data_IF_347661380713
#
_entry.id   IF_347661380713
#
_cell.length_a   1.000
_cell.length_b   1.000
_cell.length_c   1.000
_cell.angle_alpha   90.00
_cell.angle_beta   90.00
_cell.angle_gamma   90.00
#
_symmetry.space_group_name_H-M   'P 1'
#
loop_
_entity.id
_entity.type
_entity.pdbx_description
1 polymer ?
#
# COMPACT_ATOMS: atom_id res chain seq x y z
N UNK A 1 -3.16 8.97 -26.10
CA UNK A 1 -2.78 10.20 -24.88
C UNK A 1 -1.83 9.45 -23.88
N UNK A 2 -1.14 10.61 -23.54
CA UNK A 2 0.19 10.03 -22.34
C UNK A 2 -0.86 9.02 -21.28
N UNK A 3 -0.17 8.74 -20.68
CA UNK A 3 -0.57 7.81 -19.15
C UNK A 3 -0.53 8.71 -17.95
N UNK A 4 -0.98 8.89 -17.08
CA UNK A 4 -1.06 9.84 -16.02
C UNK A 4 0.33 9.91 -15.16
N UNK A 5 1.24 8.93 -15.13
CA UNK A 5 2.57 8.65 -14.77
C UNK A 5 3.62 8.67 -15.38
N UNK A 6 3.60 8.77 -16.62
CA UNK A 6 4.47 9.04 -18.22
C UNK A 6 5.36 10.20 -17.56
N UNK A 7 6.75 9.09 -17.72
CA UNK A 7 7.98 9.49 -17.01
C UNK A 7 8.24 9.24 -15.67
N UNK A 8 7.45 9.20 -15.04
CA UNK A 8 7.74 8.92 -13.03
C UNK A 8 8.42 7.86 -12.93
N UNK A 9 9.24 7.66 -11.72
CA UNK A 9 9.68 6.27 -11.43
C UNK A 9 9.19 5.89 -9.66
N UNK A 10 8.09 4.92 -9.86
CA UNK A 10 7.15 4.22 -8.75
C UNK A 10 8.04 3.16 -7.89
N UNK A 11 7.92 3.14 -6.47
CA UNK A 11 8.24 1.84 -5.79
C UNK A 11 7.22 1.46 -5.49
N UNK A 12 6.84 0.43 -5.13
CA UNK A 12 5.64 -0.26 -4.52
C UNK A 12 6.27 -1.52 -3.81
N UNK A 13 5.36 -1.55 -1.95
CA UNK A 13 5.87 -2.35 -1.73
C UNK A 13 5.14 -3.17 -1.34
N UNK A 14 5.61 -4.87 -1.49
CA UNK A 14 4.01 -5.83 -0.61
C UNK A 14 3.80 -5.90 -2.39
N UNK A 15 4.62 -5.84 -3.57
CA UNK A 15 4.04 -6.00 -4.85
C UNK A 15 4.22 -7.17 -5.35
N UNK A 16 4.80 -8.47 -4.97
CA UNK A 16 4.74 -9.95 -5.70
C UNK A 16 3.45 -10.37 -5.84
N UNK A 17 2.66 -10.15 -5.36
CA UNK A 17 0.98 -10.28 -5.36
C UNK A 17 -0.07 -9.39 -5.20
N UNK A 18 -1.26 -9.36 -4.93
CA UNK A 18 -2.87 -9.13 -4.35
C UNK A 18 -2.45 -7.77 -4.94
N UNK A 19 -3.15 -6.83 -3.78
CA UNK A 19 -3.22 -5.33 -4.46
C UNK A 19 -1.90 -4.63 -4.55
N UNK A 20 -1.02 -5.01 -4.53
CA UNK A 20 0.33 -4.50 -4.66
C UNK A 20 0.44 -4.83 -5.94
N UNK A 21 0.70 -6.25 -6.12
CA UNK A 21 1.09 -6.24 -8.19
C UNK A 21 -0.20 -5.30 -8.74
N UNK A 22 -1.20 -5.53 -8.44
CA UNK A 22 -1.97 -4.49 -9.49
C UNK A 22 -2.06 -2.99 -9.63
N UNK A 23 -1.37 -2.35 -8.00
CA UNK A 23 -0.78 -1.06 -8.10
C UNK A 23 0.28 -0.94 -9.11
N UNK A 24 0.94 -2.35 -9.18
CA UNK A 24 2.24 -1.71 -10.26
C UNK A 24 1.77 -1.93 -11.32
N UNK A 25 0.87 -2.72 -11.87
CA UNK A 25 0.26 -3.27 -13.17
C UNK A 25 -0.08 -1.84 -13.92
N UNK A 26 -0.97 -1.79 -13.16
CA UNK A 26 -2.01 0.19 -13.21
C UNK A 26 -1.05 1.22 -13.12
N UNK A 27 -0.37 1.12 -12.64
CA UNK A 27 0.87 2.61 -12.64
C UNK A 27 1.93 2.21 -13.78
N UNK A 28 2.59 1.04 -14.04
CA UNK A 28 3.15 0.75 -15.29
C UNK A 28 2.08 0.92 -16.51
N UNK A 29 0.60 0.59 -17.19
CA UNK A 29 -0.05 1.10 -17.52
C UNK A 29 -0.32 2.15 -18.14
N UNK A 30 0.00 2.80 -16.91
CA UNK A 30 -0.38 4.47 -16.86
C UNK A 30 1.54 5.09 -16.90
N UNK A 31 2.13 4.91 -17.45
CA UNK A 31 3.54 4.74 -18.47
C UNK A 31 4.51 5.02 -17.30
N UNK A 32 4.83 4.71 -16.03
CA UNK A 32 5.11 4.78 -15.12
C UNK A 32 6.40 3.72 -15.27
N UNK A 33 7.96 4.10 -14.74
CA UNK A 33 8.79 3.15 -14.17
C UNK A 33 8.34 2.49 -13.25
N UNK A 34 8.27 1.28 -12.57
CA UNK A 34 8.10 0.45 -11.58
C UNK A 34 8.61 0.25 -10.77
N UNK A 35 9.14 0.11 -9.63
CA UNK A 35 10.15 -0.64 -8.87
C UNK A 35 9.54 -1.34 -7.66
N UNK A 36 9.10 -2.74 -8.03
CA UNK A 36 7.70 -3.61 -7.46
C UNK A 36 9.18 -4.25 -6.38
N UNK A 37 8.98 -4.35 -4.90
CA UNK A 37 9.38 -4.48 -3.77
C UNK A 37 8.77 -5.86 -2.83
N UNK A 38 9.19 -6.84 -1.97
CA UNK A 38 8.63 -7.94 -1.59
C UNK A 38 9.64 -8.22 -0.98
N UNK A 39 9.34 -8.99 0.50
CA UNK A 39 10.01 -10.24 0.77
C UNK A 39 10.02 -11.37 0.25
N UNK A 40 9.00 -11.81 -0.71
CA UNK A 40 8.81 -12.88 -1.50
C UNK A 40 9.44 -12.69 -2.88
N UNK A 41 10.70 -13.18 -3.10
CA UNK A 41 11.64 -12.54 -3.69
C UNK A 41 11.35 -13.84 -5.26
N UNK A 42 11.16 -14.89 -4.83
CA UNK A 42 10.26 -16.20 -6.06
C UNK A 42 8.96 -15.39 -6.59
N UNK A 43 8.42 -15.02 -5.91
CA UNK A 43 6.62 -14.77 -6.65
C UNK A 43 7.01 -13.20 -7.13
N UNK A 44 8.06 -12.33 -6.22
CA UNK A 44 8.04 -11.15 -7.17
C UNK A 44 9.07 -11.27 -8.38
N UNK A 45 10.08 -11.87 -8.09
CA UNK A 45 10.82 -12.24 -9.68
C UNK A 45 9.93 -12.63 -11.18
N UNK A 46 8.89 -13.22 -10.68
CA UNK A 46 8.01 -14.26 -11.60
C UNK A 46 6.83 -13.11 -11.95
N UNK A 47 6.53 -12.19 -10.92
CA UNK A 47 5.31 -10.84 -11.12
C UNK A 47 6.41 -10.32 -11.95
N UNK A 48 7.03 -9.48 -11.30
CA UNK A 48 7.76 -8.23 -12.80
C UNK A 48 8.07 -9.36 -13.93
N UNK A 49 8.64 -10.74 -13.91
CA UNK A 49 8.79 -10.68 -15.35
C UNK A 49 7.56 -10.38 -16.12
N UNK A 50 6.39 -11.06 -15.83
CA UNK A 50 4.84 -11.60 -16.48
C UNK A 50 5.00 -10.12 -16.76
N UNK A 51 4.99 -8.91 -16.44
CA UNK A 51 4.61 -7.10 -16.24
C UNK A 51 5.80 -7.05 -17.79
N UNK A 52 7.18 -7.79 -17.19
CA UNK A 52 8.23 -7.15 -17.99
C UNK A 52 7.70 -7.83 -19.64
N UNK A 53 7.04 -8.90 -20.15
CA UNK A 53 6.59 -9.58 -21.31
C UNK A 53 5.92 -9.29 -21.76
N UNK A 54 4.64 -7.73 -21.11
CA UNK A 54 4.19 -7.35 -21.74
C UNK A 54 4.53 -5.81 -21.91
N UNK A 55 5.62 -5.87 -21.82
CA UNK A 55 6.66 -4.56 -22.68
C UNK A 55 6.35 -3.56 -21.51
N UNK A 56 6.13 -3.69 -20.24
CA UNK A 56 6.18 -2.59 -19.22
C UNK A 56 7.93 -2.21 -18.38
N UNK A 57 8.16 -1.48 -17.84
CA UNK A 57 9.47 -1.15 -17.54
C UNK A 57 9.40 -1.61 -15.70
N UNK A 58 10.00 -2.56 -15.52
CA UNK A 58 9.41 -2.59 -14.19
C UNK A 58 10.77 -3.26 -13.48
N UNK A 59 11.37 -2.97 -12.53
CA UNK A 59 12.23 -3.56 -11.61
C UNK A 59 11.68 -3.90 -10.34
N UNK A 60 12.64 -5.23 -9.93
CA UNK A 60 12.40 -6.14 -8.36
C UNK A 60 13.73 -6.07 -8.08
N UNK A 61 13.10 -6.03 -6.18
CA UNK A 61 14.49 -5.32 -5.04
C UNK A 61 13.59 -5.65 -3.76
N UNK A 62 14.42 -7.20 -3.15
CA UNK A 62 13.86 -7.60 -2.15
C UNK A 62 14.15 -7.27 -0.85
N UNK A 63 13.13 -6.87 -0.21
CA UNK A 63 13.08 -6.21 0.86
C UNK A 63 12.19 -6.89 1.92
N UNK A 64 12.46 -6.87 3.45
CA UNK A 64 12.05 -7.19 4.50
C UNK A 64 11.56 -5.65 5.54
N UNK A 65 10.19 -5.57 5.77
CA UNK A 65 9.79 -4.44 6.61
C UNK A 65 9.88 -4.53 8.21
N UNK A 66 10.74 -6.41 8.39
CA UNK A 66 10.76 -6.28 9.47
C UNK A 66 12.18 -5.78 10.02
N UNK A 67 12.91 -5.33 9.41
CA UNK A 67 14.27 -5.69 8.95
C UNK A 67 14.91 -4.26 9.02
N UNK A 68 15.66 -3.10 9.73
CA UNK A 68 15.47 -1.77 8.83
C UNK A 68 17.17 -2.04 8.36
N UNK A 69 17.69 -2.88 8.27
CA UNK A 69 18.65 -2.82 7.72
C UNK A 69 19.14 -3.54 5.67
N UNK A 70 17.80 -4.25 5.83
CA UNK A 70 17.01 -4.74 4.66
C UNK A 70 16.30 -4.09 3.78
N UNK A 71 15.92 -2.63 4.37
CA UNK A 71 15.14 -1.52 4.18
C UNK A 71 16.07 -0.31 3.80
N UNK A 72 17.42 -0.10 4.43
CA UNK A 72 18.03 0.55 4.11
C UNK A 72 18.96 0.25 2.76
N UNK A 73 19.48 -1.26 2.78
CA UNK A 73 20.36 -1.77 1.42
C UNK A 73 19.17 -1.62 0.25
N UNK A 74 17.68 -2.08 0.74
CA UNK A 74 16.90 -1.64 -0.71
C UNK A 74 16.91 -0.88 -1.34
N UNK A 75 16.63 0.07 -0.80
CA UNK A 75 16.41 1.70 -0.37
C UNK A 75 18.04 2.66 -1.15
N UNK A 76 19.05 2.03 -0.84
CA UNK A 76 20.40 2.33 -1.36
C UNK A 76 20.56 2.14 -2.62
N UNK A 77 19.91 0.61 -3.07
CA UNK A 77 20.29 -0.06 -4.44
C UNK A 77 19.28 0.75 -5.37
N UNK A 78 18.24 0.60 -4.60
CA UNK A 78 17.46 1.63 -5.76
C UNK A 78 17.59 2.95 -5.96
N UNK A 79 18.48 3.85 -4.95
CA UNK A 79 19.07 5.20 -5.46
C UNK A 79 19.96 5.41 -6.26
N UNK A 80 21.16 4.22 -6.47
CA UNK A 80 21.66 3.80 -7.32
C UNK A 80 21.00 4.38 -9.25
N UNK A 81 19.97 3.50 -9.39
CA UNK A 81 19.54 3.70 -10.57
C UNK A 81 18.77 5.04 -10.95
N UNK A 82 19.02 6.24 -9.57
CA UNK A 82 18.05 7.64 -9.87
C UNK A 82 17.10 7.71 -8.47
N UNK A 83 16.65 8.96 -8.66
CA UNK A 83 15.17 9.49 -8.29
C UNK A 83 13.97 8.80 -8.17
N UNK A 84 13.03 8.71 -7.45
CA UNK A 84 11.76 8.51 -7.38
C UNK A 84 10.92 9.38 -7.39
N UNK A 85 9.56 9.30 -7.98
CA UNK A 85 8.31 10.59 -8.01
C UNK A 85 7.09 9.77 -7.38
N UNK A 86 7.33 8.51 -7.33
CA UNK A 86 6.18 7.70 -5.68
C UNK A 86 6.97 7.27 -5.08
N UNK A 87 6.37 6.64 -4.24
CA UNK A 87 6.09 5.46 -3.42
C UNK A 87 4.45 5.25 -3.13
N UNK A 88 4.25 3.61 -2.98
CA UNK A 88 2.85 3.04 -2.32
C UNK A 88 3.55 1.92 -1.54
N UNK A 89 3.17 2.38 -0.39
CA UNK A 89 3.50 1.71 1.06
C UNK A 89 1.85 0.98 1.14
N UNK A 90 2.44 -0.41 0.89
CA UNK A 90 0.88 -1.14 0.72
C UNK A 90 1.88 -2.67 1.48
N UNK A 91 2.93 -3.05 1.69
CA UNK A 91 3.33 -4.01 2.36
C UNK A 91 2.51 -4.01 3.60
N UNK A 92 2.45 -4.74 3.94
CA UNK A 92 1.89 -5.91 5.13
C UNK A 92 1.17 -7.05 6.01
N UNK A 93 1.53 -7.45 6.93
CA UNK A 93 1.11 -8.93 7.71
C UNK A 93 -0.34 -8.39 7.37
N UNK A 94 -1.22 -9.05 6.52
CA UNK A 94 -2.88 -9.37 6.66
C UNK A 94 -2.89 -10.53 6.59
N UNK A 95 -2.92 -11.35 6.06
CA UNK A 95 -3.06 -12.78 6.57
C UNK A 95 -2.63 -13.26 7.79
N UNK A 96 -3.46 -13.90 8.55
CA UNK A 96 -3.34 -15.04 9.45
C UNK A 96 -3.05 -14.17 11.03
N UNK A 97 -3.67 -13.21 11.09
CA UNK A 97 -3.36 -11.81 11.50
C UNK A 97 -4.94 -11.78 12.62
N UNK A 98 -5.77 -12.83 12.24
CA UNK A 98 -7.34 -12.34 13.11
C UNK A 98 -7.76 -13.45 13.13
N UNK A 99 -9.23 -13.44 13.21
CA UNK A 99 -9.69 -14.75 13.83
C UNK A 99 -9.98 -15.21 15.90
N UNK A 100 -9.19 -14.43 16.68
CA UNK A 100 -9.24 -14.51 17.64
C UNK A 100 -9.99 -13.18 18.15
N UNK A 101 -10.37 -13.61 19.31
CA UNK A 101 -10.89 -12.37 20.35
C UNK A 101 -9.88 -11.64 21.09
N UNK A 102 -10.37 -10.57 21.63
CA UNK A 102 -9.40 -9.83 22.31
C UNK A 102 -8.74 -10.24 23.15
N UNK A 103 -9.04 -11.22 24.18
CA UNK A 103 -8.86 -11.32 25.54
C UNK A 103 -7.81 -13.08 24.89
N UNK A 104 -7.77 -13.69 23.98
CA UNK A 104 -6.83 -14.56 23.31
C UNK A 104 -5.61 -14.08 22.24
N UNK A 105 -5.99 -12.53 22.04
CA UNK A 105 -4.67 -12.55 20.86
C UNK A 105 -3.38 -12.56 21.72
N UNK A 106 -2.62 -13.59 20.63
CA UNK A 106 -1.20 -13.66 20.57
C UNK A 106 -0.10 -12.24 20.76
N UNK A 107 0.08 -12.00 21.84
CA UNK A 107 1.19 -10.34 22.01
C UNK A 107 2.36 -10.59 21.26
N UNK A 108 2.82 -11.75 20.81
CA UNK A 108 4.13 -11.66 19.68
C UNK A 108 3.70 -11.66 18.49
N UNK A 109 2.40 -12.46 18.68
CA UNK A 109 1.58 -12.00 17.45
C UNK A 109 1.29 -10.17 17.09
N UNK A 110 0.89 -9.56 17.94
CA UNK A 110 0.70 -8.57 18.00
C UNK A 110 2.57 -7.53 17.57
N UNK A 111 3.22 -7.68 18.10
CA UNK A 111 4.12 -6.66 18.51
C UNK A 111 4.89 -7.10 16.82
N UNK A 112 4.55 -8.16 16.25
CA UNK A 112 4.99 -8.59 14.99
C UNK A 112 4.40 -7.33 13.95
N UNK A 113 2.72 -7.53 14.00
CA UNK A 113 2.11 -6.88 13.01
C UNK A 113 2.20 -5.45 13.07
N UNK A 114 2.39 -4.93 14.48
CA UNK A 114 3.20 -3.26 14.64
C UNK A 114 4.48 -3.08 13.88
N UNK A 115 5.17 -4.02 14.21
CA UNK A 115 7.04 -4.21 13.39
C UNK A 115 6.69 -3.72 12.47
N UNK A 116 6.11 -4.38 11.44
CA UNK A 116 6.09 -4.63 10.07
C UNK A 116 4.98 -3.73 9.71
N UNK A 117 3.53 -3.30 9.90
CA UNK A 117 2.78 -2.13 9.43
C UNK A 117 2.95 -1.06 9.80
N UNK A 118 3.26 -0.94 10.94
CA UNK A 118 3.71 0.37 11.31
C UNK A 118 4.74 0.90 11.25
N UNK A 119 5.98 0.33 12.01
CA UNK A 119 7.29 0.79 12.27
C UNK A 119 7.97 0.61 10.30
N UNK A 120 7.71 -0.64 10.02
CA UNK A 120 8.56 -0.71 8.39
C UNK A 120 7.69 -0.01 7.29
N UNK A 121 6.45 0.35 7.67
CA UNK A 121 5.48 1.59 6.90
C UNK A 121 6.07 2.90 6.96
N UNK A 122 6.96 3.41 8.68
CA UNK A 122 7.52 4.68 8.59
C UNK A 122 8.98 4.48 8.05
N UNK A 123 9.86 3.25 8.21
CA UNK A 123 11.33 3.04 8.05
C UNK A 123 11.44 3.50 6.67
N UNK A 124 10.38 2.38 6.00
CA UNK A 124 10.31 2.53 4.30
C UNK A 124 10.03 3.96 3.48
N UNK A 125 9.07 4.93 4.35
CA UNK A 125 8.83 6.16 3.85
C UNK A 125 10.40 7.02 4.51
N UNK A 126 11.28 7.04 5.53
CA UNK A 126 12.21 7.06 5.85
C UNK A 126 13.25 7.15 5.09
N UNK A 127 13.41 6.12 4.76
CA UNK A 127 14.49 5.61 3.55
C UNK A 127 14.60 6.40 2.18
N UNK A 128 13.11 6.21 1.54
CA UNK A 128 12.67 6.84 0.86
C UNK A 128 12.84 8.24 0.43
N UNK A 129 13.12 9.44 1.54
CA UNK A 129 12.38 10.68 1.27
C UNK A 129 13.85 11.29 0.86
N UNK A 130 14.87 11.09 1.31
CA UNK A 130 16.11 11.11 0.26
C UNK A 130 16.27 11.27 -1.33
N UNK A 131 15.27 10.24 -1.66
CA UNK A 131 15.31 9.58 -3.09
C UNK A 131 14.40 10.35 -3.84
N UNK A 132 12.93 10.39 -2.81
CA UNK A 132 11.95 11.45 -3.84
C UNK A 132 12.38 13.02 -4.60
N UNK A 133 11.87 13.25 -5.07
CA UNK A 133 11.56 14.37 -6.28
C UNK A 133 10.37 15.15 -5.63
N UNK A 134 10.89 16.69 -5.98
CA UNK A 134 10.03 17.77 -5.29
C UNK A 134 8.58 17.56 -5.88
N UNK A 135 7.26 17.55 -5.59
CA UNK A 135 6.00 17.37 -6.10
C UNK A 135 5.76 15.39 -6.22
N UNK A 136 6.49 14.67 -5.55
CA UNK A 136 6.73 13.06 -5.18
C UNK A 136 5.31 13.72 -4.88
N UNK A 137 4.95 12.00 -4.91
CA UNK A 137 3.42 11.83 -4.26
C UNK A 137 4.01 10.51 -3.01
N UNK A 138 3.68 10.03 -2.05
CA UNK A 138 3.34 8.60 -1.19
C UNK A 138 1.86 7.76 -0.90
N UNK A 139 1.68 7.29 -1.56
CA UNK A 139 0.35 6.72 -1.39
C UNK A 139 0.54 5.91 0.37
N UNK A 140 0.07 5.62 1.41
CA UNK A 140 -0.42 4.75 2.12
C UNK A 140 -1.67 3.99 2.14
N UNK A 141 -1.34 2.41 2.24
CA UNK A 141 -2.18 1.30 2.22
C UNK A 141 -2.99 1.66 3.36
N UNK A 142 -3.56 1.90 3.90
CA UNK A 142 -4.95 1.39 5.39
C UNK A 142 -5.66 0.55 4.98
N UNK A 143 -6.42 0.58 5.56
CA UNK A 143 -7.95 -0.28 5.43
C UNK A 143 -9.56 0.79 6.46
N UNK A 144 -10.04 0.39 5.73
CA UNK A 144 -11.78 0.68 5.74
C UNK A 144 -11.97 -0.05 7.33
N UNK A 145 -11.23 -1.36 7.96
CA UNK A 145 -11.25 -1.76 8.82
C UNK A 145 -11.05 -1.00 10.16
N UNK A 146 -10.29 -0.01 10.12
CA UNK A 146 -9.60 0.55 10.93
C UNK A 146 -11.13 1.86 11.30
N UNK A 147 -11.69 1.86 10.43
CA UNK A 147 -12.67 2.73 10.40
C UNK A 147 -14.01 2.62 11.37
N UNK A 148 -13.92 1.30 10.78
CA UNK A 148 -15.86 0.58 11.35
C UNK A 148 -14.89 -0.27 12.80
N UNK A 149 -14.25 -0.49 12.87
CA UNK A 149 -13.48 -1.48 14.30
C UNK A 149 -13.92 -2.77 13.82
N UNK A 150 -13.57 -3.41 12.76
CA UNK A 150 -13.59 -4.52 12.60
C UNK A 150 -13.53 -5.90 13.45
N UNK A 151 -14.09 -6.78 14.04
CA UNK A 151 -14.19 -7.68 15.01
C UNK A 151 -13.05 -8.48 14.77
N UNK A 152 -12.65 -9.01 16.32
CA UNK A 152 -11.43 -10.49 16.00
C UNK A 152 -10.40 -9.84 15.15
N UNK A 153 -9.65 -8.56 14.35
CA UNK A 153 -8.80 -8.22 13.89
C UNK A 153 -7.79 -7.10 14.29
N UNK A 154 -7.75 -7.23 15.86
CA UNK A 154 -7.70 -5.89 16.94
C UNK A 154 -6.17 -5.40 16.50
N UNK A 155 -5.10 -6.47 16.41
CA UNK A 155 -3.65 -5.43 15.75
C UNK A 155 -3.80 -5.51 14.33
N UNK A 156 -4.26 -5.53 13.84
CA UNK A 156 -4.25 -5.34 12.14
C UNK A 156 -5.04 -3.86 12.13
N UNK A 157 -6.57 -3.95 12.95
CA UNK A 157 -6.93 -2.50 12.95
C UNK A 157 -6.45 -1.43 13.31
N UNK A 158 -5.58 -1.69 14.76
CA UNK A 158 -4.60 -1.06 15.26
C UNK A 158 -3.86 -0.13 14.28
N UNK A 159 -2.98 -1.52 13.88
CA UNK A 159 -1.86 -0.41 12.82
C UNK A 159 -2.20 -0.10 11.88
N UNK A 160 -3.32 -0.25 11.23
CA UNK A 160 -4.08 0.60 10.24
C UNK A 160 -4.52 1.69 10.73
N UNK A 161 -5.19 2.07 11.54
CA UNK A 161 -5.43 3.34 12.41
C UNK A 161 -4.25 4.56 12.67
N UNK A 162 -2.98 3.30 12.87
CA UNK A 162 -1.37 4.31 13.34
C UNK A 162 -0.70 4.69 11.60
N UNK A 163 -0.96 3.79 11.20
CA UNK A 163 -1.16 3.94 9.74
C UNK A 163 -1.53 5.52 8.89
N UNK A 164 -2.65 5.53 9.46
CA UNK A 164 -3.78 6.78 8.88
C UNK A 164 -3.51 8.39 10.05
N UNK A 165 -3.26 7.61 11.40
CA UNK A 165 -2.23 9.16 11.93
C UNK A 165 -0.65 9.26 11.55
N UNK A 166 -0.28 8.20 11.06
CA UNK A 166 1.41 8.73 10.98
C UNK A 166 1.02 9.53 9.47
N UNK A 167 0.33 9.00 8.42
CA UNK A 167 0.07 9.99 7.26
C UNK A 167 0.13 11.29 7.56
N UNK A 168 -0.83 11.68 8.52
CA UNK A 168 -1.27 13.29 8.66
C UNK A 168 -0.11 13.68 9.54
N UNK A 169 0.76 13.01 10.61
CA UNK A 169 1.99 13.47 10.92
C UNK A 169 3.22 14.45 10.06
N UNK A 170 3.33 12.59 9.25
CA UNK A 170 4.13 12.84 8.16
C UNK A 170 3.98 14.19 7.04
N UNK A 171 2.55 14.04 6.63
CA UNK A 171 1.89 15.01 5.64
C UNK A 171 2.66 16.68 5.99
N UNK A 172 2.49 17.04 7.52
CA UNK A 172 2.97 18.26 7.69
C UNK A 172 4.90 18.46 7.56
N UNK A 173 5.41 17.61 7.89
CA UNK A 173 6.70 17.60 7.87
C UNK A 173 7.25 17.74 6.53
N UNK A 174 7.24 16.85 5.59
CA UNK A 174 6.89 16.43 3.87
C UNK A 174 6.51 17.80 3.38
N UNK A 175 5.57 18.34 3.38
CA UNK A 175 5.15 19.42 2.94
C UNK A 175 5.98 20.76 2.48
N UNK A 176 6.84 21.04 3.38
CA UNK A 176 8.32 21.44 3.33
C UNK A 176 9.02 21.20 2.28
N UNK A 177 9.47 20.22 1.60
CA UNK A 177 10.06 19.28 0.72
C UNK A 177 8.85 19.09 -0.56
N UNK A 178 7.91 20.07 -0.59
CA UNK A 178 6.38 19.64 -1.66
C UNK A 178 6.17 18.16 -2.46
N UNK A 179 5.87 17.62 -1.28
CA UNK A 179 6.14 15.97 -0.94
C UNK A 179 5.18 16.11 -0.54
N UNK A 180 3.89 15.05 -1.69
CA UNK A 180 2.44 14.56 -0.73
C UNK A 180 2.30 13.38 0.06
N UNK A 181 1.61 13.44 1.15
CA UNK A 181 1.69 11.69 1.82
C UNK A 181 0.13 11.47 1.88
N UNK A 182 -0.52 10.53 1.45
CA UNK A 182 -2.06 10.30 1.43
C UNK A 182 -2.22 8.78 2.27
N UNK A 183 -3.18 9.03 2.86
CA UNK A 183 -3.75 7.20 2.53
C UNK A 183 -5.16 6.81 1.55
N UNK A 184 -5.01 5.56 1.24
CA UNK A 184 -6.23 4.92 0.84
C UNK A 184 -6.54 4.24 2.11
N UNK A 185 -7.85 3.36 1.94
CA UNK A 185 -8.25 3.05 3.01
C UNK A 185 -9.53 1.99 2.37
N UNK A 186 -8.88 0.76 1.57
CA UNK A 186 -10.23 -0.30 0.63
C UNK A 186 -10.60 -0.97 1.74
N UNK A 187 -11.54 -1.11 0.91
CA UNK A 187 -12.34 -2.22 1.86
C UNK A 187 -12.08 -3.75 1.36
N UNK A 188 -12.89 -4.72 1.89
CA UNK A 188 -12.93 -6.22 1.23
C UNK A 188 -12.52 -6.48 -0.22
N UNK A 189 -11.44 -6.27 -0.77
CA UNK A 189 -11.03 -6.66 -1.97
C UNK A 189 -10.93 -8.39 -2.24
N UNK A 190 -11.30 -8.68 -3.68
CA UNK A 190 -10.97 -10.00 -4.12
C UNK A 190 -9.49 -10.45 -4.67
N UNK A 191 -8.82 -10.89 -3.68
CA UNK A 191 -7.36 -10.94 -3.88
C UNK A 191 -6.46 -12.50 -2.80
N UNK A 192 -5.90 -12.68 -3.72
CA UNK A 192 -5.47 -14.21 -2.50
C UNK A 192 -5.20 -14.12 -1.28
N UNK A 193 -4.74 -12.68 -0.79
CA UNK A 193 -4.56 -12.27 0.33
C UNK A 193 -5.95 -12.42 1.02
N UNK A 194 -7.09 -12.74 0.39
CA UNK A 194 -8.21 -12.52 1.05
C UNK A 194 -9.29 -13.79 1.08
N UNK A 195 -8.91 -14.53 0.35
CA UNK A 195 -9.59 -15.83 -0.15
C UNK A 195 -9.66 -16.46 1.12
N UNK A 196 -8.89 -16.33 2.61
CA UNK A 196 -8.84 -17.20 3.60
C UNK A 196 -10.01 -16.41 4.68
N UNK A 197 -10.80 -15.56 4.00
CA UNK A 197 -11.62 -14.80 4.86
C UNK A 197 -13.12 -15.26 4.60
N UNK A 198 -13.79 -15.84 5.93
CA UNK A 198 -14.78 -16.30 5.70
C UNK A 198 -16.32 -15.70 5.04
N UNK A 199 -16.79 -16.48 4.47
CA UNK A 199 -18.08 -16.47 3.56
C UNK A 199 -18.63 -15.37 3.94
N UNK A 200 -19.20 -15.13 5.16
CA UNK A 200 -20.25 -14.20 5.99
C UNK A 200 -19.70 -12.89 6.05
N UNK A 201 -18.39 -12.95 6.07
CA UNK A 201 -17.60 -11.32 6.22
C UNK A 201 -17.85 -11.68 4.63
N UNK A 202 -17.61 -11.62 3.52
CA UNK A 202 -17.70 -11.15 2.11
C UNK A 202 -19.04 -10.92 1.95
N UNK A 203 -20.19 -11.50 2.53
CA UNK A 203 -21.51 -11.02 2.25
C UNK A 203 -22.10 -10.07 3.37
N UNK A 204 -21.30 -9.50 4.23
CA UNK A 204 -21.26 -8.28 5.23
C UNK A 204 -21.15 -6.83 4.14
N UNK A 205 -19.52 -7.22 3.44
CA UNK A 205 -19.21 -6.69 2.66
C UNK A 205 -20.20 -5.85 1.75
N UNK A 206 -20.41 -7.26 1.14
CA UNK A 206 -21.32 -7.22 -0.51
C UNK A 206 -22.56 -6.66 -0.48
N UNK A 207 -23.58 -6.90 0.50
CA UNK A 207 -24.57 -6.42 0.97
C UNK A 207 -24.69 -4.96 1.55
N UNK A 208 -23.46 -4.48 2.28
CA UNK A 208 -23.17 -3.10 3.23
C UNK A 208 -23.03 -1.98 2.83
N UNK A 209 -22.30 -2.50 1.35
CA UNK A 209 -22.12 -1.25 0.20
C UNK A 209 -22.70 -0.51 -0.18
N UNK A 210 -22.78 0.99 -0.79
CA UNK A 210 -23.98 1.58 -0.85
C UNK A 210 -23.68 1.43 -2.96
N UNK A 211 -22.52 1.04 -3.21
CA UNK A 211 -22.29 0.52 -4.31
C UNK A 211 -22.12 -1.12 -4.19
N UNK A 212 -23.04 -1.65 -3.75
CA UNK A 212 -23.06 -2.96 -3.82
C UNK A 212 -22.78 -4.13 -4.46
N UNK A 213 -22.40 -5.42 -4.35
CA UNK A 213 -21.42 -6.41 -4.67
C UNK A 213 -19.60 -6.68 -4.25
N UNK A 214 -19.16 -7.12 -4.90
CA UNK A 214 -17.72 -7.57 -4.54
C UNK A 214 -17.18 -6.72 -4.98
N UNK A 215 -15.80 -6.35 -4.24
CA UNK A 215 -14.58 -5.11 -4.99
C UNK A 215 -13.78 -6.18 -5.72
N UNK A 216 -13.59 -5.22 -6.36
CA UNK A 216 -12.45 -5.71 -7.11
C UNK A 216 -11.00 -4.94 -7.17
N UNK A 217 -9.74 -5.68 -7.58
CA UNK A 217 -8.71 -5.00 -7.08
C UNK A 217 -8.47 -3.92 -8.29
N UNK A 218 -8.85 -3.23 -9.49
CA UNK A 218 -9.33 -2.23 -10.45
C UNK A 218 -10.14 -1.07 -9.89
N UNK A 219 -11.23 -1.53 -8.52
CA UNK A 219 -12.02 -0.99 -8.25
C UNK A 219 -10.89 -0.06 -7.18
N UNK A 220 -9.82 -0.29 -6.83
CA UNK A 220 -9.10 0.29 -5.97
C UNK A 220 -7.54 1.43 -6.77
N UNK A 221 -7.32 0.39 -7.75
CA UNK A 221 -6.03 1.25 -8.48
C UNK A 221 -6.21 2.18 -8.85
N UNK A 222 -7.31 2.94 -9.44
CA UNK A 222 -7.45 4.39 -9.72
C UNK A 222 -6.97 5.22 -8.87
N UNK A 223 -7.58 4.84 -7.47
CA UNK A 223 -6.75 6.35 -6.37
C UNK A 223 -5.64 6.08 -6.35
N UNK A 224 -4.76 5.20 -6.36
CA UNK A 224 -3.37 5.22 -6.09
C UNK A 224 -2.78 6.05 -7.06
N UNK A 225 -3.49 5.62 -8.70
CA UNK A 225 -2.34 6.72 -9.77
C UNK A 225 -3.07 8.01 -9.64
N UNK A 226 -4.07 7.89 -9.05
CA UNK A 226 -4.91 9.46 -8.83
C UNK A 226 -3.63 9.98 -8.01
N UNK A 227 -3.50 9.84 -6.59
CA UNK A 227 -3.34 10.14 -5.75
C UNK A 227 -1.10 10.26 -5.86
N UNK A 228 -0.63 9.29 -7.22
CA UNK A 228 0.52 9.94 -7.56
C UNK A 228 0.77 10.86 -8.85
N UNK A 229 -0.21 10.65 -9.27
CA UNK A 229 -0.52 12.20 -10.56
C UNK A 229 -0.58 13.47 -10.39
N UNK A 230 -0.52 14.46 -11.03
CA UNK A 230 -0.11 15.88 -10.80
C UNK A 230 -1.26 16.73 -10.66
N UNK A 231 -2.40 15.38 -11.15
CA UNK A 231 -4.11 15.67 -10.44
C UNK A 231 -4.39 16.08 -9.11
N UNK A 232 -3.49 15.67 -8.17
CA UNK A 232 -3.95 16.08 -6.62
C UNK A 232 -2.49 16.62 -6.41
N UNK A 233 -1.83 17.56 -7.05
CA UNK A 233 -0.76 18.24 -6.55
C UNK A 233 -0.77 19.15 -5.29
N UNK A 234 -2.14 19.09 -4.97
CA UNK A 234 -2.60 20.23 -3.72
C UNK A 234 -3.00 19.53 -2.71
N UNK A 235 -3.12 18.46 -2.58
CA UNK A 235 -4.04 17.19 -1.46
C UNK A 235 -2.81 16.44 -0.92
N UNK A 236 -3.02 16.42 0.44
CA UNK A 236 -1.75 15.94 1.00
C UNK A 236 -2.47 15.57 2.69
N UNK A 237 -2.25 14.83 3.46
CA UNK A 237 -2.27 14.18 4.81
C UNK A 237 -4.04 13.59 4.87
N UNK A 238 -4.52 12.89 3.94
CA UNK A 238 -6.09 13.10 2.90
C UNK A 238 -6.18 11.44 3.31
N UNK A 239 -6.73 10.95 4.12
CA UNK A 239 -7.50 9.16 3.76
C UNK A 239 -9.07 9.24 3.05
N UNK A 240 -8.39 8.69 2.19
CA UNK A 240 -10.04 8.21 1.28
C UNK A 240 -10.19 6.90 1.40
N UNK A 241 -11.26 6.85 1.96
CA UNK A 241 -11.92 5.32 1.77
C UNK A 241 -12.42 4.34 0.28
N UNK A 242 -11.78 3.85 -0.08
CA UNK A 242 -12.01 3.10 -1.48
C UNK A 242 -12.81 1.69 -1.02
N UNK A 243 -14.34 1.95 -0.26
CA UNK A 243 -15.00 0.65 -0.16
C UNK A 243 -16.37 0.81 -0.29
N UNK A 244 -16.56 1.18 -1.71
CA UNK A 244 -17.97 1.08 -2.29
C UNK A 244 -18.95 1.86 -1.47
N UNK A 245 -18.59 2.81 -0.05
CA UNK A 245 -19.72 3.63 0.53
C UNK A 245 -19.40 2.51 1.97
N UNK A 246 -18.88 1.55 2.40
CA UNK A 246 -19.41 0.89 3.57
C UNK A 246 -19.28 1.57 4.71
N UNK A 247 -18.59 2.51 4.79
CA UNK A 247 -18.05 3.51 5.51
C UNK A 247 -17.41 4.37 5.26
N UNK A 248 -17.83 5.58 5.83
CA UNK A 248 -17.09 6.79 5.74
C UNK A 248 -16.68 7.70 6.33
N UNK A 249 -15.78 8.23 6.73
CA UNK A 249 -14.99 9.47 7.30
C UNK A 249 -15.64 10.35 7.93
#
# INVERSE_FOLDING_TARGET
MNGLLTGKRIVITGAARGLGFHFAKTCAEQGADVVMCDILQGELAESAHRLCEQGYRIESQAIDLADASSIEGAFLAIGERGKIDGLVNNAAMATGVGGKDMIDYDPDLWDRVMSVNVKGTWLVTRAAVPLLREGAGIVNVASDTALWGAPRLMAYVASKGAVIAMTRSMARELGEKRIRINAIAPGLTRVEATEYVPAERHQLYENGRALSGAQQPEDVTGSVVWLLSDLSRFITGQLIPVNGGFVFN
#
